data_IF_821649004220
#
_entry.id   IF_821649004220
#
_cell.length_a   1.000
_cell.length_b   1.000
_cell.length_c   1.000
_cell.angle_alpha   90.00
_cell.angle_beta   90.00
_cell.angle_gamma   90.00
#
_symmetry.space_group_name_H-M   'P 1'
#
loop_
_entity.id
_entity.type
_entity.pdbx_description
1 polymer ?
#
# COMPACT_ATOMS: atom_id res chain seq x y z
N UNK A 1 -18.22 -4.70 2.80
CA UNK A 1 -17.75 -4.20 1.27
C UNK A 1 -16.43 -5.35 0.76
N UNK A 2 -17.33 -5.46 -0.74
CA UNK A 2 -15.96 -6.29 -1.77
C UNK A 2 -15.80 -5.87 -2.58
N UNK A 3 -14.73 -6.46 -3.16
CA UNK A 3 -14.03 -5.35 -4.17
C UNK A 3 -13.52 -7.29 -5.06
N UNK A 4 -13.47 -6.72 -6.83
CA UNK A 4 -13.99 -7.92 -7.41
C UNK A 4 -12.07 -8.10 -7.61
N UNK A 5 -11.09 -7.23 -7.54
CA UNK A 5 -9.34 -7.77 -7.64
C UNK A 5 -9.14 -6.86 -6.40
N UNK A 6 -7.80 -7.03 -6.53
CA UNK A 6 -6.83 -6.12 -5.13
C UNK A 6 -6.53 -4.93 -6.17
N UNK A 7 -6.70 -4.82 -7.43
CA UNK A 7 -6.59 -3.11 -8.00
C UNK A 7 -7.72 -2.26 -7.74
N UNK A 8 -9.11 -2.94 -7.52
CA UNK A 8 -10.10 -2.17 -7.43
C UNK A 8 -10.04 -1.87 -5.50
N UNK A 9 -9.66 -2.50 -4.97
CA UNK A 9 -9.46 -2.20 -3.57
C UNK A 9 -8.26 -0.85 -3.28
N UNK A 10 -7.14 -1.34 -4.13
CA UNK A 10 -6.32 -0.44 -4.36
C UNK A 10 -6.24 0.99 -4.52
N UNK A 11 -7.70 1.15 -5.78
CA UNK A 11 -7.96 2.00 -6.09
C UNK A 11 -8.85 2.33 -5.21
N UNK A 12 -9.73 1.78 -4.43
CA UNK A 12 -10.72 2.79 -3.65
C UNK A 12 -9.56 3.13 -2.30
N UNK A 13 -8.90 2.13 -1.76
CA UNK A 13 -8.08 2.73 -0.53
C UNK A 13 -6.87 4.51 -1.11
N UNK A 14 -6.75 4.52 -2.36
CA UNK A 14 -5.43 5.70 -2.51
C UNK A 14 -6.66 6.68 -2.22
N UNK A 15 -8.25 6.71 -3.26
CA UNK A 15 -9.03 7.79 -3.08
C UNK A 15 -9.37 7.73 -1.21
N UNK A 16 -9.69 6.87 -0.71
CA UNK A 16 -10.26 7.23 0.61
C UNK A 16 -8.64 7.64 1.21
N UNK A 17 -7.35 7.54 0.77
CA UNK A 17 -6.51 7.76 1.67
C UNK A 17 -6.24 9.13 1.31
N UNK A 18 -6.69 9.97 0.36
CA UNK A 18 -6.44 11.75 0.09
C UNK A 18 -7.43 11.72 0.85
N UNK A 19 -9.07 11.63 0.78
CA UNK A 19 -9.95 12.20 1.09
C UNK A 19 -9.70 11.73 2.84
N UNK A 20 -9.11 11.32 3.32
CA UNK A 20 -8.84 11.22 5.33
C UNK A 20 -7.74 11.68 5.45
N UNK A 21 -6.74 11.92 4.89
CA UNK A 21 -5.33 12.58 5.13
C UNK A 21 -4.74 11.21 5.99
N UNK A 22 -5.41 9.98 5.22
CA UNK A 22 -4.26 8.44 6.05
C UNK A 22 -3.42 8.38 5.17
N UNK A 23 -2.42 7.47 5.42
CA UNK A 23 -1.53 6.97 4.97
C UNK A 23 -1.74 5.28 5.18
N UNK A 24 -1.75 4.10 4.66
CA UNK A 24 -1.51 2.83 4.58
C UNK A 24 -0.49 2.33 3.60
N UNK A 25 0.26 1.66 4.33
CA UNK A 25 1.05 0.64 3.48
C UNK A 25 1.33 -0.48 3.84
N UNK A 26 1.32 -1.54 2.71
CA UNK A 26 1.25 -3.32 2.93
C UNK A 26 2.68 -3.33 4.26
N UNK A 27 1.75 -4.62 5.08
CA UNK A 27 3.00 -4.99 6.30
C UNK A 27 3.15 -6.34 5.64
N UNK A 28 1.82 -7.22 5.78
CA UNK A 28 1.78 -8.69 5.44
C UNK A 28 1.53 -9.05 4.13
N UNK A 29 2.26 -9.88 3.56
CA UNK A 29 1.72 -10.37 1.80
C UNK A 29 2.16 -11.68 1.90
N UNK A 30 1.63 -12.66 2.44
CA UNK A 30 1.70 -14.01 1.88
C UNK A 30 1.50 -14.39 0.60
N UNK A 31 1.66 -15.51 -0.19
CA UNK A 31 1.61 -15.98 -1.40
C UNK A 31 0.24 -16.65 -1.59
N UNK A 32 -0.22 -17.06 -2.52
CA UNK A 32 -1.72 -17.93 -2.44
C UNK A 32 -1.17 -19.51 -2.34
N UNK A 33 0.17 -19.55 -3.45
CA UNK A 33 0.86 -20.40 -3.49
C UNK A 33 1.14 -21.32 -2.15
N UNK A 34 2.30 -20.25 -1.11
CA UNK A 34 2.69 -20.58 -0.05
C UNK A 34 1.15 -21.34 0.80
N UNK A 35 -0.29 -20.83 0.98
CA UNK A 35 -1.06 -21.04 1.87
C UNK A 35 -1.82 -22.27 1.17
N UNK A 36 -2.01 -22.57 0.06
CA UNK A 36 -2.59 -23.73 -1.28
C UNK A 36 -1.31 -24.99 -0.19
N UNK A 37 -0.36 -24.70 -0.48
CA UNK A 37 0.69 -25.84 0.17
C UNK A 37 0.55 -26.40 1.33
N UNK A 38 0.16 -25.55 2.12
CA UNK A 38 0.15 -25.67 3.34
C UNK A 38 -1.62 -26.53 3.69
N UNK A 39 -2.40 -25.99 3.06
CA UNK A 39 -3.88 -26.75 3.06
C UNK A 39 -3.63 -27.75 2.49
N UNK A 40 -3.18 -28.39 1.57
CA UNK A 40 -2.51 -29.51 1.05
C UNK A 40 -1.58 -30.55 2.20
N UNK A 41 -1.02 -29.93 2.32
CA UNK A 41 0.45 -30.46 3.95
C UNK A 41 -0.61 -30.77 4.82
N UNK A 42 -1.86 -30.01 5.22
CA UNK A 42 -2.44 -30.45 6.52
C UNK A 42 -3.75 -31.18 6.49
N UNK A 43 -3.65 -31.48 5.64
CA UNK A 43 -5.14 -32.29 5.00
C UNK A 43 -6.45 -31.28 5.24
N UNK A 44 -6.40 -30.19 4.93
CA UNK A 44 -7.72 -28.78 5.19
C UNK A 44 -8.82 -29.18 4.39
N UNK A 45 -9.78 -29.14 4.80
CA UNK A 45 -10.82 -29.09 3.70
C UNK A 45 -11.28 -28.02 3.35
N UNK A 46 -10.35 -26.85 3.30
CA UNK A 46 -10.34 -25.37 2.97
C UNK A 46 -10.18 -25.22 1.17
N UNK A 47 -11.06 -24.38 0.68
CA UNK A 47 -10.76 -24.57 -0.70
C UNK A 47 -9.66 -23.56 -1.22
N UNK A 48 -8.94 -24.18 -2.58
CA UNK A 48 -7.66 -23.74 -3.25
C UNK A 48 -8.03 -22.86 -3.82
N UNK A 49 -7.13 -21.54 -3.35
CA UNK A 49 -7.26 -20.37 -4.13
C UNK A 49 -6.99 -20.56 -4.79
N UNK A 50 -7.37 -19.51 -6.30
CA UNK A 50 -7.03 -19.82 -7.90
C UNK A 50 -5.47 -18.93 -7.51
N UNK A 51 -4.17 -18.80 -8.44
CA UNK A 51 -3.28 -18.54 -8.65
C UNK A 51 -2.96 -17.38 -9.00
N UNK A 52 -3.68 -17.16 -9.74
CA UNK A 52 -4.36 -15.44 -10.70
C UNK A 52 -3.95 -14.86 -9.31
N UNK A 53 -4.59 -15.08 -8.22
CA UNK A 53 -4.65 -13.89 -6.62
C UNK A 53 -3.08 -14.32 -5.98
N UNK A 54 -1.92 -12.80 -6.58
CA UNK A 54 -0.50 -13.34 -6.36
C UNK A 54 -0.29 -13.21 -4.77
N UNK A 55 -1.45 -12.79 -4.40
CA UNK A 55 -1.04 -12.76 -2.54
C UNK A 55 -2.58 -12.77 -2.10
N UNK A 56 -2.50 -12.97 -0.83
CA UNK A 56 -3.27 -13.50 0.13
C UNK A 56 -2.95 -13.78 1.74
N UNK A 57 -3.86 -13.13 2.89
CA UNK A 57 -4.17 -11.96 2.59
C UNK A 57 -3.14 -10.77 2.69
N UNK A 58 -3.71 -9.16 2.56
CA UNK A 58 -2.87 -8.53 2.72
C UNK A 58 -3.32 -7.84 4.26
N UNK A 59 -2.36 -6.90 4.48
CA UNK A 59 -2.84 -6.44 5.95
C UNK A 59 -2.26 -4.96 5.22
N UNK A 60 -2.93 -3.91 5.11
CA UNK A 60 -2.49 -2.33 5.23
C UNK A 60 -2.40 -1.82 6.98
N UNK A 61 -1.18 -0.90 7.24
CA UNK A 61 -0.88 -0.28 8.43
C UNK A 61 -0.76 1.08 8.30
N UNK A 62 -1.03 1.86 9.25
CA UNK A 62 -0.51 3.20 9.22
C UNK A 62 1.06 3.14 8.81
N UNK A 63 1.20 4.58 7.94
CA UNK A 63 2.75 4.62 7.80
C UNK A 63 3.31 4.85 9.41
N UNK A 64 2.97 5.26 10.11
CA UNK A 64 3.38 5.97 11.88
C UNK A 64 2.82 4.63 12.51
N UNK A 65 2.20 2.99 12.20
CA UNK A 65 1.89 2.20 12.82
C UNK A 65 2.98 1.39 12.74
N UNK A 66 4.33 1.68 12.24
CA UNK A 66 5.42 0.46 12.69
C UNK A 66 6.26 0.46 14.13
N UNK A 67 6.56 -0.31 14.61
CA UNK A 67 7.17 -0.05 15.82
C UNK A 67 8.41 -0.14 15.40
N UNK A 68 9.49 1.09 15.58
CA UNK A 68 10.78 1.16 15.89
C UNK A 68 11.42 0.74 16.11
N UNK A 69 12.45 -0.43 15.22
CA UNK A 69 13.89 -1.32 15.57
C UNK A 69 14.89 -0.39 15.55
N UNK A 70 15.71 -0.46 17.00
CA UNK A 70 17.08 0.48 16.75
C UNK A 70 18.05 -0.38 15.93
N UNK A 71 18.74 -0.03 15.01
CA UNK A 71 19.50 -0.97 13.61
C UNK A 71 21.17 -0.75 14.63
N UNK A 72 21.29 0.35 15.69
CA UNK A 72 22.76 0.39 15.70
C UNK A 72 22.97 0.85 17.29
N UNK A 73 23.75 0.31 17.86
CA UNK A 73 24.02 0.90 19.62
C UNK A 73 24.97 2.16 19.31
N UNK A 74 24.84 3.03 18.56
CA UNK A 74 25.68 3.79 18.49
C UNK A 74 25.51 5.47 19.19
N UNK A 75 26.94 6.21 19.69
CA UNK A 75 27.07 7.29 20.56
C UNK A 75 25.82 8.55 20.00
N UNK A 76 25.41 8.73 18.68
CA UNK A 76 25.09 9.60 17.86
C UNK A 76 24.13 10.49 18.17
N UNK A 77 23.35 11.14 18.38
CA UNK A 77 22.17 11.58 18.89
C UNK A 77 21.38 11.12 17.98
N UNK A 78 20.20 10.45 18.76
CA UNK A 78 19.01 10.08 17.94
C UNK A 78 18.34 10.47 17.04
N UNK A 79 17.54 10.63 16.14
CA UNK A 79 16.93 11.31 15.04
C UNK A 79 15.44 10.44 15.65
N UNK A 80 14.61 11.33 15.83
CA UNK A 80 13.26 10.97 16.32
C UNK A 80 12.44 10.32 15.53
N UNK A 81 12.39 8.98 16.02
CA UNK A 81 11.43 7.96 15.10
C UNK A 81 10.07 9.00 14.31
N UNK A 82 9.54 9.04 13.61
CA UNK A 82 8.60 9.26 12.43
C UNK A 82 7.40 7.67 13.26
N UNK A 83 7.54 7.11 14.12
CA UNK A 83 6.78 5.62 14.39
C UNK A 83 6.32 6.23 16.05
N UNK A 84 5.06 6.65 15.71
CA UNK A 84 3.89 6.37 17.01
C UNK A 84 3.01 5.24 17.08
N UNK A 85 3.30 3.90 16.79
CA UNK A 85 2.99 2.79 16.86
C UNK A 85 1.49 2.93 17.02
N UNK A 86 1.31 3.47 16.44
CA UNK A 86 -0.41 3.46 15.45
C UNK A 86 -0.96 2.12 15.15
N UNK A 87 -2.40 1.74 15.78
CA UNK A 87 -3.14 0.78 15.62
C UNK A 87 -3.68 0.78 14.41
N UNK A 88 -4.02 1.83 13.95
CA UNK A 88 -5.17 1.52 12.61
C UNK A 88 -4.30 0.59 11.53
N UNK A 89 -5.60 -0.18 11.20
CA UNK A 89 -4.88 -1.53 10.25
C UNK A 89 -5.72 -1.66 9.73
N UNK A 90 -6.08 -2.16 8.40
CA UNK A 90 -6.96 -2.95 7.33
C UNK A 90 -6.48 -4.36 6.91
N UNK A 91 -7.61 -4.81 7.04
CA UNK A 91 -7.32 -6.41 6.56
C UNK A 91 -7.83 -6.77 5.65
N UNK A 92 -7.33 -7.07 4.19
CA UNK A 92 -8.13 -7.40 3.65
C UNK A 92 -7.44 -9.02 2.96
N UNK A 93 -8.95 -9.62 2.63
CA UNK A 93 -8.65 -11.50 2.48
C UNK A 93 -9.21 -11.86 1.36
N UNK A 94 -9.42 -12.70 0.23
CA UNK A 94 -9.79 -13.57 -0.55
C UNK A 94 -10.83 -14.49 -0.16
N UNK A 95 -12.06 -14.42 -0.27
CA UNK A 95 -12.84 -15.22 0.45
C UNK A 95 -13.86 -16.15 -0.40
N UNK A 96 -14.38 -17.09 -0.32
CA UNK A 96 -15.46 -17.80 -1.08
C UNK A 96 -16.44 -17.16 -0.98
N UNK A 97 -17.34 -16.58 -1.83
CA UNK A 97 -18.93 -16.32 -2.26
C UNK A 97 -19.55 -17.24 -2.54
N UNK A 98 -19.27 -18.09 -2.98
CA UNK A 98 -20.54 -18.97 -3.78
C UNK A 98 -19.29 -20.74 -3.68
N UNK A 99 -19.63 -21.87 -2.55
CA UNK A 99 -18.87 -22.86 -2.53
C UNK A 99 -19.03 -23.81 -4.11
N UNK A 100 -20.24 -23.90 -4.20
CA UNK A 100 -20.14 -24.46 -5.63
C UNK A 100 -20.15 -24.06 -7.09
N UNK A 101 -19.72 -22.87 -7.27
CA UNK A 101 -19.89 -22.20 -8.44
C UNK A 101 -18.07 -21.90 -8.00
N UNK A 102 -17.48 -22.19 -7.23
CA UNK A 102 -16.17 -21.51 -6.86
C UNK A 102 -15.73 -19.78 -7.15
N UNK A 103 -17.02 -19.68 -6.70
CA UNK A 103 -16.53 -17.55 -7.09
C UNK A 103 -15.91 -17.19 -5.80
N UNK A 104 -14.55 -16.39 -6.21
CA UNK A 104 -14.09 -15.76 -4.94
C UNK A 104 -14.13 -14.18 -5.29
N UNK A 105 -14.66 -13.18 -4.30
CA UNK A 105 -14.44 -11.82 -3.94
C UNK A 105 -13.54 -12.12 -2.70
N UNK A 106 -12.54 -10.78 -3.04
CA UNK A 106 -11.99 -9.52 -1.99
C UNK A 106 -12.74 -8.70 -1.08
N UNK A 107 -12.93 -9.34 0.69
CA UNK A 107 -13.45 -8.68 1.26
C UNK A 107 -12.69 -7.85 2.59
N UNK A 108 -13.13 -6.69 3.00
CA UNK A 108 -12.03 -6.18 3.99
C UNK A 108 -12.91 -7.14 5.60
N UNK A 109 -11.64 -8.29 5.81
CA UNK A 109 -11.79 -8.58 6.78
C UNK A 109 -11.84 -8.12 8.64
N UNK A 110 -11.13 -6.98 8.46
CA UNK A 110 -11.10 -6.20 10.31
C UNK A 110 -10.44 -5.07 9.77
N UNK A 111 -11.32 -3.88 9.89
CA UNK A 111 -11.07 -2.13 9.70
C UNK A 111 -11.09 -1.64 11.57
N UNK A 112 -9.65 -1.16 11.54
CA UNK A 112 -9.83 -0.63 12.69
C UNK A 112 -8.35 0.94 12.34
N UNK A 113 -9.80 1.84 12.81
CA UNK A 113 -9.71 3.19 11.67
C UNK A 113 -9.30 4.29 13.02
N UNK A 114 -8.85 4.11 14.22
CA UNK A 114 -8.55 5.06 15.25
C UNK A 114 -6.94 5.21 15.62
N UNK A 115 -6.78 6.60 15.14
CA UNK A 115 -5.23 7.07 14.64
C UNK A 115 -5.12 7.54 16.42
N UNK A 116 -3.85 7.36 17.08
CA UNK A 116 -3.13 7.45 17.76
C UNK A 116 -2.60 9.27 17.42
N UNK A 117 -2.81 9.61 16.46
CA UNK A 117 -2.29 10.99 16.18
C UNK A 117 -2.75 11.41 15.04
N UNK A 118 -2.76 13.11 14.87
CA UNK A 118 -3.56 13.82 13.93
C UNK A 118 -3.46 13.26 12.31
N UNK A 119 -4.61 13.34 11.76
CA UNK A 119 -4.53 13.17 10.09
C UNK A 119 -4.50 14.56 9.64
N UNK A 120 -3.97 14.85 8.76
CA UNK A 120 -3.73 16.63 8.66
C UNK A 120 -3.19 16.49 7.08
N UNK A 121 -3.56 17.45 6.39
CA UNK A 121 -3.67 17.32 4.70
C UNK A 121 -2.11 17.87 5.00
N UNK A 122 -1.75 18.72 5.68
CA UNK A 122 0.33 18.91 5.46
C UNK A 122 0.97 17.71 5.69
N UNK A 123 0.79 17.25 6.45
CA UNK A 123 1.62 15.81 7.24
C UNK A 123 1.41 14.60 5.70
N UNK A 124 0.32 14.96 4.95
CA UNK A 124 -0.49 13.62 3.94
C UNK A 124 0.63 13.82 3.05
N UNK A 125 0.60 15.24 2.54
CA UNK A 125 1.67 15.73 1.57
C UNK A 125 2.60 15.38 1.41
N UNK A 126 3.58 15.23 2.52
CA UNK A 126 4.93 15.28 3.00
C UNK A 126 5.31 13.56 2.96
N UNK A 127 4.22 12.60 2.62
CA UNK A 127 4.47 11.33 2.60
C UNK A 127 4.93 10.72 1.25
N UNK A 128 6.42 10.18 0.83
CA UNK A 128 7.31 10.39 -0.41
C UNK A 128 5.83 9.46 -1.51
N UNK A 129 5.38 8.93 -1.08
CA UNK A 129 4.13 8.04 -2.14
C UNK A 129 3.00 9.16 -2.85
N UNK A 130 3.02 10.40 -1.92
CA UNK A 130 2.05 11.27 -2.37
C UNK A 130 2.77 12.62 -3.28
N UNK A 131 3.77 12.60 -2.21
CA UNK A 131 5.11 14.00 -3.08
C UNK A 131 5.50 13.48 -4.15
N UNK A 132 5.62 12.09 -4.68
CA UNK A 132 6.66 11.60 -6.09
C UNK A 132 4.87 11.17 -6.34
N UNK A 133 3.87 11.26 -6.49
CA UNK A 133 2.51 11.18 -7.40
C UNK A 133 2.52 12.30 -8.36
N UNK A 134 3.55 12.09 -9.18
CA UNK A 134 3.29 12.86 -10.92
C UNK A 134 1.88 12.40 -11.46
N UNK A 135 1.64 13.56 -12.22
CA UNK A 135 0.31 12.81 -13.09
C UNK A 135 1.09 12.18 -14.34
N UNK A 136 0.47 11.28 -14.96
CA UNK A 136 0.65 10.52 -15.87
C UNK A 136 1.52 11.10 -17.12
N UNK A 137 0.75 12.12 -17.61
CA UNK A 137 1.51 13.06 -18.24
C UNK A 137 2.98 13.39 -18.23
N UNK A 138 3.05 13.99 -17.10
CA UNK A 138 4.38 14.46 -16.68
C UNK A 138 5.25 13.31 -16.83
N UNK A 139 5.11 12.19 -16.23
CA UNK A 139 5.93 11.03 -16.18
C UNK A 139 6.29 10.78 -17.89
N UNK A 140 5.01 10.71 -18.74
CA UNK A 140 5.36 10.30 -19.96
C UNK A 140 6.65 11.40 -20.62
N UNK A 141 6.19 12.56 -20.64
CA UNK A 141 7.24 13.89 -20.87
C UNK A 141 8.72 13.87 -20.30
N UNK A 142 8.87 13.26 -19.26
CA UNK A 142 10.17 13.14 -18.47
C UNK A 142 10.93 12.04 -19.33
N UNK A 143 9.99 10.91 -19.52
CA UNK A 143 10.45 9.33 -19.78
C UNK A 143 11.34 10.06 -21.44
N UNK A 144 10.20 11.05 -22.10
CA UNK A 144 10.52 11.43 -23.49
C UNK A 144 12.00 12.09 -23.64
N UNK A 145 12.08 12.80 -22.31
CA UNK A 145 13.40 14.23 -22.04
C UNK A 145 14.73 12.80 -21.87
N UNK A 146 14.29 11.64 -21.13
CA UNK A 146 15.65 11.15 -20.42
C UNK A 146 15.83 10.24 -21.98
N UNK A 147 14.62 9.52 -23.00
CA UNK A 147 15.07 9.36 -24.58
C UNK A 147 15.62 9.91 -25.02
N UNK A 148 15.55 11.01 -25.21
CA UNK A 148 16.70 12.18 -26.21
C UNK A 148 17.43 12.77 -25.62
N UNK A 149 18.12 11.98 -24.28
CA UNK A 149 19.19 12.57 -23.48
C UNK A 149 19.43 13.98 -22.67
N UNK A 150 18.35 14.56 -22.71
CA UNK A 150 17.86 15.99 -22.04
C UNK A 150 18.93 15.84 -20.62
N UNK A 151 19.38 17.08 -20.51
CA UNK A 151 19.88 17.30 -19.50
C UNK A 151 19.19 17.18 -18.13
N UNK A 152 19.65 16.65 -17.06
CA UNK A 152 19.15 16.26 -15.97
C UNK A 152 18.52 17.98 -15.22
N UNK A 153 19.25 19.07 -15.41
CA UNK A 153 18.50 19.86 -15.29
C UNK A 153 17.56 20.49 -15.85
N UNK A 154 17.48 20.27 -16.92
CA UNK A 154 16.42 20.76 -17.80
C UNK A 154 15.09 19.88 -17.89
N UNK A 155 15.31 18.50 -17.08
CA UNK A 155 14.69 17.99 -17.24
C UNK A 155 13.39 18.06 -15.48
N UNK A 156 14.41 18.70 -14.66
CA UNK A 156 13.87 18.89 -13.14
C UNK A 156 13.16 20.48 -13.22
N UNK A 157 14.24 21.74 -14.14
CA UNK A 157 12.68 22.63 -14.64
C UNK A 157 11.79 22.54 -14.98
N UNK A 158 11.55 21.07 -16.09
CA UNK A 158 9.97 21.10 -16.75
C UNK A 158 9.20 20.17 -15.66
N UNK A 159 9.60 19.60 -15.42
CA UNK A 159 8.74 18.97 -13.79
C UNK A 159 8.33 19.93 -13.45
N UNK A 160 9.24 21.23 -12.34
CA UNK A 160 8.86 22.23 -11.38
C UNK A 160 7.35 22.94 -12.45
N UNK A 161 8.04 23.56 -13.26
CA UNK A 161 6.83 24.18 -14.63
C UNK A 161 5.60 23.67 -15.31
N UNK A 162 5.68 22.29 -15.10
CA UNK A 162 4.90 21.80 -15.64
C UNK A 162 3.53 20.72 -14.17
N UNK A 163 4.52 20.63 -13.38
CA UNK A 163 4.04 20.00 -11.59
C UNK A 163 2.68 21.26 -11.50
N UNK A 164 1.49 20.81 -10.78
CA UNK A 164 0.57 21.46 -10.05
C UNK A 164 0.93 21.15 -8.74
N UNK A 165 1.89 22.13 -8.10
CA UNK A 165 2.54 22.07 -6.65
C UNK A 165 1.81 22.97 -6.05
#
# INVERSE_FOLDING_TARGET
MGFESWSDLEVFLKQYEAETYQNFRVRKNNKVADRNKKILAFGSKAPLVPEVSYHYPRTFICARGRKYKPKVKGKRKRQHSRSLQCSAQIHACVQVVDPSGLKFALKLTSVQLEHNHPLAKHTYNLYPQTRMAYEPDVLAMVDELRKVGAKKKSILANIHDHSVC
#
